data_IF_142254882320
#
_entry.id   IF_142254882320
#
_cell.length_a   1.000
_cell.length_b   1.000
_cell.length_c   1.000
_cell.angle_alpha   90.00
_cell.angle_beta   90.00
_cell.angle_gamma   90.00
#
_symmetry.space_group_name_H-M   'P 1'
#
loop_
_entity.id
_entity.type
_entity.pdbx_description
1 polymer ?
#
# COMPACT_ATOMS: atom_id res chain seq x y z
N UNK A 1 -22.35 17.59 4.97
CA UNK A 1 -20.65 17.00 5.08
C UNK A 1 -21.69 15.51 5.19
N UNK A 2 -21.57 15.10 3.99
CA UNK A 2 -21.73 13.07 4.04
C UNK A 2 -21.03 12.41 4.74
N UNK A 3 -21.58 11.66 5.61
CA UNK A 3 -21.05 10.55 6.70
C UNK A 3 -19.78 9.94 5.88
N UNK A 4 -20.82 9.61 4.40
CA UNK A 4 -19.76 8.42 3.81
C UNK A 4 -18.43 8.89 3.40
N UNK A 5 -18.93 10.15 3.30
CA UNK A 5 -17.10 10.83 2.31
C UNK A 5 -16.08 10.64 3.47
N UNK A 6 -16.57 11.17 4.38
CA UNK A 6 -15.57 11.29 5.98
C UNK A 6 -14.94 9.75 6.39
N UNK A 7 -16.20 8.92 6.15
CA UNK A 7 -15.67 7.17 6.53
C UNK A 7 -14.33 6.87 5.55
N UNK A 8 -14.60 7.20 4.03
CA UNK A 8 -13.91 7.09 2.87
C UNK A 8 -12.33 7.41 3.03
N UNK A 9 -12.44 8.60 3.50
CA UNK A 9 -10.68 9.50 3.59
C UNK A 9 -10.41 8.85 4.86
N UNK A 10 -11.31 8.62 6.34
CA UNK A 10 -10.57 7.99 7.64
C UNK A 10 -9.77 6.44 6.74
N UNK A 11 -10.79 5.76 5.84
CA UNK A 11 -9.96 4.57 5.34
C UNK A 11 -8.53 4.48 4.28
N UNK A 12 -9.02 5.56 3.92
CA UNK A 12 -7.67 6.15 2.96
C UNK A 12 -6.36 6.01 3.92
N UNK A 13 -6.75 7.18 4.65
CA UNK A 13 -5.50 7.75 6.03
C UNK A 13 -5.22 6.23 7.07
N UNK A 14 -6.13 4.98 7.04
CA UNK A 14 -6.19 4.30 7.72
C UNK A 14 -5.18 3.20 6.74
N UNK A 15 -5.59 3.39 5.30
CA UNK A 15 -3.99 2.94 4.38
C UNK A 15 -2.96 3.38 4.85
N UNK A 16 -2.93 4.31 4.75
CA UNK A 16 -1.73 5.31 4.81
C UNK A 16 -0.83 5.06 6.09
N UNK A 17 -1.38 4.93 7.23
CA UNK A 17 -0.94 4.69 8.55
C UNK A 17 -0.46 2.71 8.04
N UNK A 18 -0.75 2.09 7.48
CA UNK A 18 -0.93 0.49 7.26
C UNK A 18 0.70 0.97 6.91
N UNK A 19 0.97 1.76 5.63
CA UNK A 19 1.96 1.65 4.71
C UNK A 19 3.02 2.29 6.04
N UNK A 20 2.92 3.51 6.60
CA UNK A 20 4.08 4.35 7.49
C UNK A 20 4.59 3.12 8.74
N UNK A 21 3.58 2.24 8.88
CA UNK A 21 4.15 1.49 10.34
C UNK A 21 4.89 0.57 9.41
N UNK A 22 4.78 -0.16 7.81
CA UNK A 22 5.21 -1.07 7.22
C UNK A 22 6.78 -0.71 7.48
N UNK A 23 6.69 0.45 6.94
CA UNK A 23 8.17 1.50 6.50
C UNK A 23 8.82 1.44 7.34
N UNK A 24 8.47 1.88 8.73
CA UNK A 24 9.00 2.07 9.99
C UNK A 24 9.60 0.80 10.30
N UNK A 25 9.01 -0.16 9.84
CA UNK A 25 9.27 -1.84 10.49
C UNK A 25 10.52 -2.13 9.43
N UNK A 26 10.27 -1.83 8.32
CA UNK A 26 11.35 -2.68 7.49
C UNK A 26 12.78 -1.69 7.04
N UNK A 27 12.74 -0.22 7.85
CA UNK A 27 13.73 0.82 7.44
C UNK A 27 15.11 0.17 7.27
N UNK A 28 15.25 -0.73 8.70
CA UNK A 28 16.93 -1.06 8.75
C UNK A 28 17.08 -2.50 7.60
N UNK A 29 16.12 -2.97 6.75
CA UNK A 29 16.17 -3.56 5.76
C UNK A 29 16.80 -2.77 4.71
N UNK A 30 15.85 -1.71 4.11
CA UNK A 30 16.14 -1.02 3.29
C UNK A 30 17.75 0.02 3.14
N UNK A 31 18.12 0.06 4.08
CA UNK A 31 19.52 0.49 4.44
C UNK A 31 20.86 -0.62 4.58
N UNK A 32 19.98 -1.62 4.64
CA UNK A 32 20.91 -2.79 4.43
C UNK A 32 21.20 -3.37 3.09
N UNK A 33 20.02 -2.88 2.27
CA UNK A 33 20.48 -3.32 0.61
C UNK A 33 21.09 -2.64 0.06
N UNK A 34 20.79 -0.88 0.16
CA UNK A 34 21.68 0.18 -0.19
C UNK A 34 22.86 0.18 0.25
N UNK A 35 23.40 -0.84 1.16
CA UNK A 35 25.09 -0.84 1.71
C UNK A 35 25.84 -1.95 1.04
N UNK A 36 25.32 -2.99 0.77
CA UNK A 36 25.68 -3.67 -0.50
C UNK A 36 25.80 -3.13 -1.93
N UNK A 37 26.93 -2.17 -2.20
CA UNK A 37 27.05 -1.61 -3.33
C UNK A 37 28.13 -2.10 -4.01
N UNK A 38 27.49 -3.54 -4.18
CA UNK A 38 28.56 -4.60 -5.57
C UNK A 38 27.78 -5.72 -6.25
N UNK A 39 27.06 -5.95 -5.54
CA UNK A 39 26.21 -7.01 -6.41
C UNK A 39 24.50 -7.23 -6.85
N UNK A 40 24.04 -5.79 -6.72
CA UNK A 40 22.63 -5.95 -6.84
C UNK A 40 22.37 -4.00 -7.48
N UNK A 41 22.66 -3.93 -8.71
CA UNK A 41 22.43 -2.70 -9.06
C UNK A 41 20.80 -2.65 -9.10
N UNK A 42 20.08 -3.68 -10.03
CA UNK A 42 18.53 -4.15 -9.98
C UNK A 42 17.97 -4.22 -8.48
N UNK A 43 18.33 -5.13 -7.42
CA UNK A 43 17.60 -4.81 -6.10
C UNK A 43 17.82 -3.71 -5.49
N UNK A 44 18.72 -2.65 -5.47
CA UNK A 44 19.12 -1.18 -5.31
C UNK A 44 17.60 -0.42 -6.00
N UNK A 45 17.93 -0.41 -7.00
CA UNK A 45 17.10 0.68 -7.54
C UNK A 45 15.23 0.03 -7.35
N UNK A 46 15.12 -0.98 -7.37
CA UNK A 46 14.03 -1.39 -6.80
C UNK A 46 13.47 -1.52 -5.41
N UNK A 47 13.94 -1.34 -4.86
CA UNK A 47 14.16 -0.92 -3.22
C UNK A 47 14.00 0.44 -3.08
N UNK A 48 14.92 1.44 -3.84
CA UNK A 48 14.60 2.78 -4.20
C UNK A 48 12.65 3.12 -4.77
N UNK A 49 12.67 2.18 -5.94
CA UNK A 49 11.21 2.75 -6.15
C UNK A 49 10.27 2.26 -5.55
N UNK A 50 10.54 1.39 -4.73
CA UNK A 50 9.38 0.97 -3.30
C UNK A 50 9.10 1.91 -2.35
N UNK A 51 10.60 2.29 -2.03
CA UNK A 51 10.27 3.53 -0.98
C UNK A 51 9.92 5.07 -1.58
N UNK A 52 9.98 5.57 -2.64
CA UNK A 52 9.34 6.27 -3.34
C UNK A 52 7.75 6.04 -3.61
N UNK A 53 7.66 4.66 -3.88
CA UNK A 53 6.04 4.59 -4.29
C UNK A 53 5.34 4.41 -2.66
N UNK A 54 6.15 4.10 -1.66
CA UNK A 54 5.22 4.25 -0.12
C UNK A 54 5.35 5.56 0.40
N UNK A 55 6.60 6.23 0.08
CA UNK A 55 5.98 7.61 0.77
C UNK A 55 5.22 8.28 -0.28
N UNK A 56 5.09 8.03 -1.79
CA UNK A 56 3.92 8.60 -2.59
C UNK A 56 2.51 8.46 -2.64
N UNK A 57 2.56 7.24 -1.57
CA UNK A 57 1.20 6.29 -1.10
C UNK A 57 0.85 7.11 0.51
N UNK A 58 1.72 7.24 1.08
CA UNK A 58 1.23 8.14 2.41
C UNK A 58 1.20 9.24 2.11
N UNK A 59 2.14 10.14 1.79
CA UNK A 59 1.37 11.76 0.92
C UNK A 59 0.14 11.89 0.52
N UNK A 60 -0.27 10.88 -0.30
CA UNK A 60 -1.57 11.41 -1.43
C UNK A 60 -2.69 10.96 -0.03
N UNK A 61 -2.88 9.59 0.50
CA UNK A 61 -4.21 8.71 1.03
C UNK A 61 -3.91 9.83 2.74
N UNK A 62 -3.11 10.24 2.81
CA UNK A 62 -3.18 10.99 4.26
C UNK A 62 -3.53 12.15 4.21
N UNK A 63 -3.85 12.58 2.53
CA UNK A 63 -4.57 13.88 2.06
C UNK A 63 -5.92 13.71 2.26
N UNK A 64 -6.24 12.29 1.93
CA UNK A 64 -7.51 11.69 1.66
C UNK A 64 -7.76 12.08 -0.36
N UNK A 65 -6.12 12.13 -0.73
CA UNK A 65 -6.51 12.16 -2.28
C UNK A 65 -6.66 10.74 -2.99
N UNK A 66 -7.27 10.78 -4.07
CA UNK A 66 -7.15 9.54 -4.92
C UNK A 66 -5.96 9.02 -5.23
N UNK A 67 -5.10 9.73 -6.11
CA UNK A 67 -4.17 9.82 -6.72
C UNK A 67 -3.01 8.80 -5.89
N UNK A 68 -3.35 8.71 -4.35
CA UNK A 68 -2.24 7.93 -3.10
C UNK A 68 -2.66 6.52 -3.59
N UNK A 69 -3.74 6.42 -4.50
CA UNK A 69 -3.66 4.89 -4.59
C UNK A 69 -2.99 4.32 -5.85
N UNK A 70 -2.23 5.40 -6.66
CA UNK A 70 -1.59 5.12 -7.66
C UNK A 70 -0.09 4.44 -7.15
N UNK A 71 0.62 4.84 -6.54
CA UNK A 71 1.62 4.76 -5.84
C UNK A 71 1.22 3.30 -4.64
N UNK A 72 0.39 3.23 -4.17
CA UNK A 72 0.15 2.16 -3.17
C UNK A 72 0.01 1.33 -4.34
N UNK A 73 -0.52 0.78 -5.39
CA UNK A 73 -0.88 -0.35 -6.31
C UNK A 73 0.41 -0.42 -7.09
N UNK A 74 1.46 0.09 -6.82
CA UNK A 74 2.81 -0.68 -7.08
C UNK A 74 3.78 -0.89 -6.00
N UNK A 75 3.28 -0.10 -5.25
CA UNK A 75 3.94 -0.80 -3.53
C UNK A 75 3.37 -1.86 -2.76
N UNK A 76 2.31 -2.34 -2.94
CA UNK A 76 1.60 -3.98 -2.06
C UNK A 76 3.06 -4.65 -2.86
N UNK A 77 2.63 -5.12 -4.60
CA UNK A 77 2.78 -6.38 -5.00
C UNK A 77 4.45 -5.93 -4.77
N UNK A 78 4.66 -5.06 -5.09
CA UNK A 78 6.63 -4.56 -5.28
C UNK A 78 6.99 -5.45 -3.37
N UNK A 79 6.68 -5.57 -2.77
CA UNK A 79 7.11 -5.51 -1.20
C UNK A 79 6.37 -7.09 -1.40
N UNK A 80 5.67 -7.73 -1.97
CA UNK A 80 4.77 -8.77 -1.84
C UNK A 80 6.15 -9.79 -2.58
N UNK A 81 6.26 -9.43 -3.98
CA UNK A 81 7.15 -10.11 -4.93
C UNK A 81 8.79 -9.97 -4.84
N UNK A 82 8.82 -9.04 -4.71
CA UNK A 82 10.67 -8.98 -4.35
C UNK A 82 11.47 -8.71 -3.22
N UNK A 83 10.22 -8.63 -2.07
CA UNK A 83 10.76 -8.70 -0.53
C UNK A 83 10.13 -9.75 0.23
N UNK A 84 8.70 -10.31 -0.01
CA UNK A 84 8.31 -11.63 0.25
C UNK A 84 7.95 -10.83 1.65
N UNK A 85 7.53 -9.43 2.06
CA UNK A 85 6.96 -9.27 3.58
C UNK A 85 5.42 -8.82 2.96
N UNK A 86 4.87 -9.21 4.13
CA UNK A 86 3.34 -8.65 4.49
C UNK A 86 3.58 -6.91 5.08
N UNK A 87 2.40 -6.73 3.95
CA UNK A 87 2.20 -5.04 5.10
C UNK A 87 1.41 -4.85 6.34
N UNK A 88 0.88 -5.86 6.43
CA UNK A 88 0.26 -6.27 8.31
C UNK A 88 2.27 -6.66 9.15
N UNK A 89 2.63 -6.26 9.53
CA UNK A 89 3.91 -6.70 10.47
C UNK A 89 3.00 -7.40 11.07
N UNK A 90 4.30 -8.60 11.38
CA UNK A 90 4.32 -9.83 12.56
C UNK A 90 2.95 -10.93 12.24
N UNK A 91 1.87 -10.53 11.68
CA UNK A 91 0.56 -11.45 11.49
C UNK A 91 1.21 -12.97 10.73
N UNK A 92 1.80 -13.00 9.55
CA UNK A 92 2.62 -13.68 9.19
C UNK A 92 3.51 -15.01 9.95
N UNK A 93 3.65 -14.21 11.11
CA UNK A 93 4.39 -15.03 11.91
C UNK A 93 4.05 -15.57 12.61
N UNK A 94 2.79 -15.64 13.29
CA UNK A 94 2.02 -16.58 13.96
C UNK A 94 1.87 -17.58 13.50
N UNK A 95 2.09 -17.93 11.88
CA UNK A 95 1.60 -18.71 11.31
C UNK A 95 3.60 -20.44 10.97
N UNK A 96 3.17 -21.33 10.63
CA UNK A 96 4.37 -22.06 10.46
C UNK A 96 5.30 -22.00 9.19
N UNK A 97 6.30 -21.73 9.29
CA UNK A 97 7.22 -21.50 8.28
C UNK A 97 7.04 -21.70 6.76
N UNK A 98 6.47 -23.17 6.60
CA UNK A 98 5.86 -23.50 5.63
C UNK A 98 4.77 -22.85 4.83
N UNK A 99 3.71 -21.86 5.68
CA UNK A 99 2.43 -21.67 5.17
C UNK A 99 2.67 -20.08 5.10
N UNK A 100 3.82 -19.32 5.23
CA UNK A 100 4.62 -18.27 5.77
C UNK A 100 3.65 -17.13 4.43
N UNK A 101 4.77 -17.59 2.82
CA UNK A 101 4.57 -17.67 1.83
C UNK A 101 3.22 -16.96 1.24
N UNK A 102 2.61 -18.19 1.49
CA UNK A 102 0.78 -17.84 1.03
C UNK A 102 0.16 -17.23 1.75
N UNK A 103 0.39 -17.39 3.17
CA UNK A 103 -0.13 -16.09 3.91
C UNK A 103 -0.03 -14.71 3.82
N UNK A 104 1.27 -14.30 3.51
CA UNK A 104 1.87 -12.89 3.12
C UNK A 104 1.51 -12.66 1.76
N UNK A 105 1.17 -13.57 0.80
CA UNK A 105 0.36 -12.97 -0.29
C UNK A 105 -1.36 -13.14 -0.41
N UNK A 106 -2.27 -14.09 0.41
CA UNK A 106 -3.25 -13.83 0.97
C UNK A 106 -3.77 -12.10 1.65
N UNK A 107 -2.93 -12.37 2.36
CA UNK A 107 -2.86 -10.47 3.35
C UNK A 107 -2.74 -9.56 2.22
N UNK A 108 -1.48 -9.73 1.77
CA UNK A 108 -1.40 -8.47 0.74
C UNK A 108 -2.27 -7.96 -0.18
N UNK A 109 -3.22 -9.27 -0.80
CA UNK A 109 -3.93 -9.27 -1.70
C UNK A 109 -5.43 -8.56 -1.19
N UNK A 110 -5.72 -9.53 0.24
CA UNK A 110 -6.93 -8.95 1.22
C UNK A 110 -6.45 -7.49 1.46
N UNK A 111 -5.64 -6.44 1.48
CA UNK A 111 -5.56 -5.08 1.70
C UNK A 111 -5.57 -4.37 0.20
N UNK A 112 -4.94 -5.24 -0.92
CA UNK A 112 -5.22 -4.28 -2.25
C UNK A 112 -6.45 -4.42 -2.56
N UNK A 113 -7.45 -5.50 -3.08
CA UNK A 113 -8.73 -5.78 -2.86
C UNK A 113 -9.23 -4.66 -2.10
N UNK A 114 -8.98 -4.23 -0.63
CA UNK A 114 -9.91 -3.29 -0.14
C UNK A 114 -9.23 -2.18 -0.49
N UNK A 115 -8.13 -1.92 -0.94
CA UNK A 115 -7.70 -0.61 -1.45
C UNK A 115 -8.44 -0.26 -3.04
N UNK A 116 -8.53 -0.84 -3.52
CA UNK A 116 -9.37 -0.74 -4.92
C UNK A 116 -10.56 -0.56 -4.60
N UNK A 117 -11.49 -1.01 -3.09
CA UNK A 117 -12.60 -1.12 -3.17
C UNK A 117 -12.86 0.29 -2.74
N UNK A 118 -11.99 0.45 -1.98
CA UNK A 118 -11.94 2.18 -1.28
C UNK A 118 -11.85 3.06 -2.34
N UNK A 119 -10.95 3.03 -3.40
CA UNK A 119 -11.19 3.95 -4.42
C UNK A 119 -11.88 3.89 -5.29
N UNK A 120 -12.83 2.74 -5.68
CA UNK A 120 -13.76 2.71 -6.46
C UNK A 120 -15.16 3.81 -5.72
N UNK A 121 -15.55 3.28 -4.65
CA UNK A 121 -16.45 4.22 -3.81
C UNK A 121 -16.12 5.49 -3.88
N UNK A 122 -14.59 6.19 -3.68
CA UNK A 122 -14.38 7.59 -3.81
C UNK A 122 -14.73 8.35 -5.14
N UNK A 123 -13.95 7.59 -6.07
CA UNK A 123 -14.88 7.37 -7.87
C UNK A 123 -16.19 7.99 -7.88
N UNK A 124 -16.90 6.61 -7.34
CA UNK A 124 -18.46 6.54 -8.05
C UNK A 124 -18.96 8.53 -6.99
N UNK A 125 -19.00 8.82 -6.04
CA UNK A 125 -19.23 9.77 -5.59
C UNK A 125 -19.14 11.05 -6.06
N UNK A 126 -18.11 11.08 -7.12
CA UNK A 126 -17.60 12.33 -7.82
C UNK A 126 -18.88 12.49 -8.79
N UNK A 127 -19.01 10.96 -9.11
CA UNK A 127 -20.27 10.79 -10.66
C UNK A 127 -21.29 11.68 -10.49
N UNK A 128 -21.49 12.85 -10.15
CA UNK A 128 -23.35 13.58 -10.48
C UNK A 128 -23.58 13.01 -11.76
N UNK A 129 -24.35 12.19 -12.04
CA UNK A 129 -24.67 11.69 -13.21
C UNK A 129 -25.83 13.42 -13.29
N UNK A 130 -25.14 13.88 -14.47
CA UNK A 130 -26.35 15.35 -14.86
C UNK A 130 -27.67 14.78 -15.02
N UNK A 131 -28.80 14.74 -13.63
CA UNK A 131 -30.39 14.50 -13.91
C UNK A 131 -30.36 14.80 -15.19
N UNK A 132 -31.33 14.16 -16.08
CA UNK A 132 -31.78 13.97 -17.35
C UNK A 132 -32.42 15.40 -17.25
N UNK A 133 -31.92 16.32 -17.76
CA UNK A 133 -33.39 17.90 -18.08
C UNK A 133 -33.89 17.45 -19.20
N UNK A 134 -35.29 16.32 -19.00
CA UNK A 134 -36.26 16.24 -19.40
C UNK A 134 -37.54 16.59 -18.69
#
# INVERSE_FOLDING_TARGET
MDANSSGLTLAAKGLALLVVIFMFRYAETFTTIFSFQQIGIVPSIVAMLVLASGVGAVIGLAQGNRWGFIPLYFFIPAITLFFGYSLIPYLPHLFRPELRHIVIILLNSTVMIFAVAVLLKMMDNDVILPAEKY
#
